data_IF_640013535249
#
_entry.id   IF_640013535249
#
_cell.length_a   1.000
_cell.length_b   1.000
_cell.length_c   1.000
_cell.angle_alpha   90.00
_cell.angle_beta   90.00
_cell.angle_gamma   90.00
#
_symmetry.space_group_name_H-M   'P 1'
#
loop_
_entity.id
_entity.type
_entity.pdbx_description
1 polymer ?
#
# COMPACT_ATOMS: atom_id res chain seq x y z
N UNK A 1 6.65 -15.88 -13.21
CA UNK A 1 7.50 -15.64 -12.57
C UNK A 1 8.32 -14.68 -11.96
N UNK A 2 8.64 -15.43 -10.54
CA UNK A 2 8.59 -14.70 -9.39
C UNK A 2 9.84 -15.18 -8.45
N UNK A 3 10.97 -15.73 -9.03
CA UNK A 3 11.77 -16.63 -8.30
C UNK A 3 13.09 -15.91 -8.73
N UNK A 4 13.66 -14.59 -9.79
CA UNK A 4 14.66 -14.61 -9.97
C UNK A 4 15.96 -13.59 -8.92
N UNK A 5 15.05 -13.27 -7.81
CA UNK A 5 15.47 -11.92 -6.72
C UNK A 5 16.31 -12.72 -5.78
N UNK A 6 16.13 -14.38 -5.36
CA UNK A 6 16.55 -14.68 -4.38
C UNK A 6 18.30 -15.17 -4.74
N UNK A 7 18.24 -15.58 -6.27
CA UNK A 7 19.66 -16.05 -6.33
C UNK A 7 20.78 -14.49 -6.39
N UNK A 8 20.22 -13.34 -6.35
CA UNK A 8 21.01 -12.26 -7.29
C UNK A 8 22.00 -12.02 -5.84
N UNK A 9 21.03 -11.69 -4.28
CA UNK A 9 21.29 -11.53 -3.17
C UNK A 9 22.01 -12.17 -2.67
N UNK A 10 22.21 -13.46 -3.03
CA UNK A 10 23.05 -14.26 -2.36
C UNK A 10 24.49 -15.17 -2.72
N UNK A 11 24.73 -14.15 -3.70
CA UNK A 11 26.02 -14.28 -4.52
C UNK A 11 27.27 -13.52 -4.30
N UNK A 12 26.85 -12.23 -3.47
CA UNK A 12 27.84 -11.49 -2.77
C UNK A 12 28.21 -11.61 -1.86
N UNK A 13 29.09 -12.78 -1.38
CA UNK A 13 29.54 -12.99 0.46
C UNK A 13 30.70 -13.37 0.85
N UNK A 14 31.69 -12.99 0.25
CA UNK A 14 32.88 -13.35 0.33
C UNK A 14 34.43 -11.97 0.11
N UNK A 15 34.53 -12.10 1.98
CA UNK A 15 35.46 -11.48 2.13
C UNK A 15 35.62 -9.44 2.50
N UNK A 16 36.41 -9.61 3.93
CA UNK A 16 37.08 -8.24 4.68
C UNK A 16 35.60 -7.59 5.17
N UNK A 17 35.72 -7.15 6.56
CA UNK A 17 36.93 -7.11 7.47
C UNK A 17 36.69 -5.85 8.08
N UNK A 18 36.00 -6.02 9.56
CA UNK A 18 35.96 -4.70 10.21
C UNK A 18 34.75 -3.45 9.43
N UNK A 19 33.85 -3.83 9.64
CA UNK A 19 32.91 -2.51 9.64
C UNK A 19 31.54 -2.75 9.47
N UNK A 20 30.45 -2.32 10.19
CA UNK A 20 29.19 -2.85 10.23
C UNK A 20 28.51 -3.44 9.48
N UNK A 21 27.70 -4.00 9.02
CA UNK A 21 26.75 -4.62 8.37
C UNK A 21 25.96 -3.34 7.89
N UNK A 22 25.44 -2.89 6.48
CA UNK A 22 24.65 -1.53 6.60
C UNK A 22 23.34 -2.36 7.04
N UNK A 23 22.26 -1.62 7.35
CA UNK A 23 21.12 -2.01 8.05
C UNK A 23 20.31 -2.56 6.75
N UNK A 24 20.26 -2.31 5.33
CA UNK A 24 18.87 -2.51 4.79
C UNK A 24 19.79 -4.37 4.19
N UNK A 25 21.01 -4.58 4.23
CA UNK A 25 21.78 -5.67 3.82
C UNK A 25 20.66 -6.43 5.52
N UNK A 26 21.60 -5.93 6.61
CA UNK A 26 20.86 -6.50 7.99
C UNK A 26 19.44 -6.76 7.96
N UNK A 27 18.33 -6.48 7.48
CA UNK A 27 17.33 -6.73 7.18
C UNK A 27 17.33 -7.85 6.57
N UNK A 28 17.75 -7.70 5.37
CA UNK A 28 17.69 -9.04 4.41
C UNK A 28 17.84 -10.03 4.74
N UNK A 29 19.22 -10.11 5.65
CA UNK A 29 20.23 -11.52 5.52
C UNK A 29 20.49 -11.99 7.42
N UNK A 30 19.84 -11.04 8.30
CA UNK A 30 20.07 -11.83 9.62
C UNK A 30 19.56 -12.80 10.11
N UNK A 31 20.15 -13.87 10.59
CA UNK A 31 19.15 -14.65 11.39
C UNK A 31 18.20 -14.68 12.58
N UNK A 32 18.95 -13.71 13.03
CA UNK A 32 17.90 -13.21 13.90
C UNK A 32 16.88 -12.46 13.83
N UNK A 33 15.93 -12.34 14.01
CA UNK A 33 14.37 -11.53 14.09
C UNK A 33 15.26 -10.69 14.90
N UNK A 34 15.51 -10.28 16.49
CA UNK A 34 15.43 -8.77 17.54
C UNK A 34 16.64 -8.03 16.73
N UNK A 35 17.63 -9.20 15.32
CA UNK A 35 18.91 -7.98 14.80
C UNK A 35 18.06 -7.30 13.33
N UNK A 36 17.21 -7.96 12.73
CA UNK A 36 16.11 -7.78 11.56
C UNK A 36 15.40 -6.42 12.20
N UNK A 37 14.64 -6.44 13.16
CA UNK A 37 13.71 -5.71 13.61
C UNK A 37 14.69 -4.48 13.91
N UNK A 38 15.83 -4.76 14.52
CA UNK A 38 16.59 -3.40 14.81
C UNK A 38 17.43 -2.55 13.89
N UNK A 39 17.73 -3.49 12.70
CA UNK A 39 18.02 -3.07 11.77
C UNK A 39 16.68 -1.96 10.69
N UNK A 40 15.43 -2.93 10.79
CA UNK A 40 14.76 -2.18 10.35
C UNK A 40 14.21 -0.72 10.86
N UNK A 41 14.10 -0.64 12.31
CA UNK A 41 14.04 0.51 12.88
C UNK A 41 15.10 1.80 12.44
N UNK A 42 16.27 0.87 12.55
CA UNK A 42 17.24 2.15 12.47
C UNK A 42 16.88 2.50 10.94
N UNK A 43 16.41 1.58 10.26
CA UNK A 43 17.06 2.00 8.40
C UNK A 43 15.52 3.59 8.51
N UNK A 44 14.57 3.45 9.07
CA UNK A 44 13.77 4.40 9.82
C UNK A 44 14.08 5.64 9.89
N UNK A 45 14.68 5.41 10.86
CA UNK A 45 15.13 6.83 11.93
C UNK A 45 16.61 7.16 10.93
N UNK A 46 17.28 6.84 10.07
CA UNK A 46 18.13 7.69 9.32
C UNK A 46 17.95 7.89 8.05
N UNK A 47 16.69 7.47 7.74
CA UNK A 47 15.97 7.49 6.16
C UNK A 47 15.00 8.86 6.44
N UNK A 48 14.41 9.25 7.65
CA UNK A 48 13.42 10.23 8.38
C UNK A 48 14.06 11.40 7.57
N UNK A 49 13.41 12.32 6.92
CA UNK A 49 13.75 14.01 6.35
C UNK A 49 14.74 12.83 5.42
N UNK A 50 14.50 14.45 4.48
CA UNK A 50 14.78 14.75 2.84
C UNK A 50 15.76 13.82 2.02
N UNK A 51 15.66 12.74 1.84
CA UNK A 51 15.52 11.81 0.57
C UNK A 51 16.18 10.56 0.88
N UNK A 52 14.77 9.86 1.77
CA UNK A 52 14.54 8.36 2.05
C UNK A 52 14.97 7.66 0.89
N UNK A 53 16.11 7.09 1.47
CA UNK A 53 16.97 6.14 0.55
C UNK A 53 15.96 5.25 -0.24
N UNK A 54 16.11 5.08 -1.41
CA UNK A 54 14.92 4.57 -1.98
C UNK A 54 15.23 2.62 -1.97
N UNK A 55 16.74 2.42 -1.72
CA UNK A 55 17.29 0.89 -1.18
C UNK A 55 16.48 0.71 0.46
N UNK A 56 16.75 2.17 1.39
CA UNK A 56 15.72 2.07 2.14
C UNK A 56 14.48 1.68 2.42
N UNK A 57 13.25 2.40 1.55
CA UNK A 57 11.86 2.11 1.42
C UNK A 57 12.07 0.60 0.69
N UNK A 58 12.87 -0.06 -0.35
CA UNK A 58 12.65 -1.28 -0.86
C UNK A 58 12.76 -2.55 0.11
N UNK A 59 13.82 -2.03 1.21
CA UNK A 59 14.26 -3.28 2.08
C UNK A 59 13.32 -3.49 3.38
N UNK A 60 12.84 -1.68 3.55
CA UNK A 60 11.70 -2.01 4.69
C UNK A 60 10.12 -2.35 3.93
N UNK A 61 10.06 -2.05 2.94
CA UNK A 61 9.18 -3.25 1.83
C UNK A 61 8.92 -4.87 1.84
N UNK A 62 10.36 -5.05 1.70
CA UNK A 62 10.06 -6.53 1.64
C UNK A 62 10.25 -6.87 3.66
N UNK A 63 10.26 -6.38 4.30
CA UNK A 63 10.21 -6.72 5.98
C UNK A 63 8.65 -6.74 6.18
N UNK A 64 8.01 -5.74 5.41
CA UNK A 64 6.56 -6.30 5.93
C UNK A 64 5.84 -7.53 5.69
N UNK A 65 6.61 -8.25 5.04
CA UNK A 65 6.48 -9.85 4.96
C UNK A 65 7.05 -10.77 5.66
N UNK A 66 8.31 -10.42 6.61
CA UNK A 66 8.95 -11.24 6.79
C UNK A 66 8.12 -12.22 7.79
N UNK A 67 8.83 -13.46 8.31
CA UNK A 67 7.99 -14.31 8.83
C UNK A 67 7.77 -13.16 10.85
N UNK A 68 8.58 -12.65 10.95
CA UNK A 68 8.73 -12.03 12.66
C UNK A 68 7.71 -11.32 12.44
N UNK A 69 7.06 -11.35 13.59
CA UNK A 69 5.85 -9.92 14.27
C UNK A 69 6.79 -8.91 14.38
N UNK A 70 7.50 -8.74 15.04
CA UNK A 70 8.44 -7.52 15.48
C UNK A 70 9.07 -7.26 14.42
N UNK A 71 9.68 -7.44 13.57
CA UNK A 71 10.27 -6.85 11.92
C UNK A 71 9.08 -6.33 11.14
N UNK A 72 8.02 -7.19 10.71
CA UNK A 72 6.39 -6.27 10.29
C UNK A 72 6.69 -5.04 10.70
N UNK A 73 6.11 -5.33 11.97
CA UNK A 73 6.02 -4.06 13.14
C UNK A 73 6.57 -2.98 12.53
N UNK A 74 8.01 -3.44 12.88
CA UNK A 74 8.94 -2.00 12.27
C UNK A 74 9.02 -1.64 11.49
N UNK A 75 8.86 -2.24 10.46
CA UNK A 75 8.82 -2.26 8.70
C UNK A 75 7.80 -1.28 8.58
N UNK A 76 6.75 -1.41 9.14
CA UNK A 76 5.13 -0.52 8.95
C UNK A 76 5.39 1.21 9.26
N UNK A 77 6.38 0.82 10.51
CA UNK A 77 6.43 1.63 11.36
C UNK A 77 7.39 2.89 10.72
N UNK A 78 8.61 2.43 10.30
CA UNK A 78 9.30 2.82 9.70
C UNK A 78 9.40 3.61 8.14
N UNK A 79 8.53 2.69 7.55
CA UNK A 79 7.93 3.74 6.26
C UNK A 79 6.75 4.64 6.46
N UNK A 80 6.00 4.53 7.46
CA UNK A 80 5.33 5.54 7.62
C UNK A 80 5.96 6.66 8.58
N UNK A 81 6.98 6.77 9.12
CA UNK A 81 7.93 7.52 9.63
C UNK A 81 8.76 8.06 8.31
N UNK A 82 9.53 7.30 7.68
CA UNK A 82 9.98 7.90 6.24
C UNK A 82 8.96 9.02 5.27
N UNK A 83 7.57 8.50 5.11
CA UNK A 83 7.02 9.42 4.30
C UNK A 83 6.98 10.10 2.78
N UNK A 84 7.88 9.08 2.63
CA UNK A 84 7.76 9.50 1.01
C UNK A 84 6.79 9.07 0.09
N UNK A 85 6.96 9.99 -0.81
CA UNK A 85 5.90 9.17 -1.87
C UNK A 85 6.00 7.10 -2.48
N UNK A 86 7.31 6.90 -2.30
CA UNK A 86 7.24 5.19 -2.66
C UNK A 86 7.01 4.50 -1.15
N UNK A 87 7.60 5.07 -0.06
CA UNK A 87 7.25 4.34 1.49
C UNK A 87 5.68 4.84 1.89
N UNK A 88 4.69 5.25 1.19
CA UNK A 88 3.39 5.65 0.93
C UNK A 88 2.81 4.64 -0.03
N UNK A 89 3.30 4.47 -1.06
CA UNK A 89 3.17 3.37 -1.96
C UNK A 89 3.09 1.74 -1.11
N UNK A 90 4.50 1.64 -0.62
CA UNK A 90 4.34 0.60 -0.04
C UNK A 90 4.03 -0.08 1.00
N UNK A 91 3.42 1.02 1.56
CA UNK A 91 2.27 1.05 2.94
C UNK A 91 1.03 0.68 2.16
N UNK A 92 0.72 1.61 1.07
CA UNK A 92 -0.55 0.64 0.20
C UNK A 92 -0.64 -0.48 -0.02
N UNK A 93 0.38 -0.73 -0.64
CA UNK A 93 0.66 -2.49 -1.19
C UNK A 93 0.55 -3.26 0.43
N UNK A 94 0.87 -2.86 1.07
CA UNK A 94 0.41 -3.27 2.66
C UNK A 94 -1.14 -3.73 2.62
N UNK A 95 -1.47 -2.66 2.46
CA UNK A 95 -2.37 -2.87 2.73
C UNK A 95 -3.38 -3.87 1.62
N UNK A 96 -3.29 -3.78 0.16
CA UNK A 96 -3.88 -4.42 -0.64
C UNK A 96 -3.16 -5.85 -0.37
N UNK A 97 -2.44 -6.17 0.65
CA UNK A 97 -1.80 -7.71 0.27
C UNK A 97 -2.41 -8.60 1.43
N UNK A 98 -2.60 -9.55 1.19
CA UNK A 98 -3.41 -10.58 2.15
C UNK A 98 -2.47 -11.23 3.13
N UNK A 99 -1.08 -10.84 3.92
CA UNK A 99 -0.74 -10.73 5.23
C UNK A 99 -0.93 -9.38 5.83
N UNK A 100 -2.01 -8.96 6.50
CA UNK A 100 -2.30 -8.55 7.84
C UNK A 100 -2.27 -9.66 9.09
N UNK A 101 -1.48 -9.78 9.46
CA UNK A 101 -1.11 -10.25 10.99
C UNK A 101 -1.95 -8.98 12.04
N UNK A 102 -2.42 -9.59 13.01
CA UNK A 102 -3.22 -9.05 13.76
C UNK A 102 -2.23 -8.34 14.38
N UNK A 103 -1.13 -8.42 14.82
CA UNK A 103 -0.04 -7.27 14.79
C UNK A 103 0.09 -6.59 14.82
N UNK A 104 -0.48 -5.80 13.49
CA UNK A 104 -0.26 -4.69 12.67
C UNK A 104 -0.92 -3.66 13.44
N UNK A 105 -2.48 -3.98 14.02
CA UNK A 105 -3.09 -3.03 14.67
C UNK A 105 -2.78 -2.21 15.65
N UNK A 106 -1.78 -2.40 16.58
CA UNK A 106 -1.23 -1.90 17.73
C UNK A 106 -0.19 -0.32 17.00
N UNK A 107 -0.37 -1.07 16.08
CA UNK A 107 1.00 0.22 14.98
C UNK A 107 0.05 1.23 14.41
N UNK A 108 -1.20 0.72 13.54
CA UNK A 108 -1.60 1.34 12.89
C UNK A 108 -2.58 2.72 13.84
N UNK A 109 -2.88 1.40 14.88
CA UNK A 109 -3.81 2.72 16.20
C UNK A 109 -2.55 3.74 16.24
N UNK A 110 -1.38 3.38 16.42
CA UNK A 110 -0.12 4.60 17.27
C UNK A 110 0.27 5.46 15.75
N UNK A 111 0.21 5.19 14.75
CA UNK A 111 0.24 6.09 13.59
C UNK A 111 -0.79 6.87 13.27
N UNK A 112 -1.96 6.21 13.47
CA UNK A 112 -3.57 7.18 13.41
C UNK A 112 -3.33 8.32 14.42
N UNK A 113 -2.97 8.44 15.73
CA UNK A 113 -2.60 8.99 16.55
C UNK A 113 -1.51 10.48 15.91
N UNK A 114 -0.56 9.89 15.16
CA UNK A 114 0.76 10.88 15.09
C UNK A 114 -0.15 11.43 13.40
N UNK A 115 -0.57 10.83 12.61
CA UNK A 115 -0.88 11.36 11.28
C UNK A 115 -2.52 10.57 11.22
N UNK A 116 -3.42 11.64 11.50
CA UNK A 116 -4.85 11.09 11.50
C UNK A 116 -5.40 11.66 10.40
N UNK A 117 -4.56 12.67 9.08
CA UNK A 117 -5.04 12.69 7.91
C UNK A 117 -4.19 11.71 6.63
N UNK A 118 -3.49 10.60 6.93
CA UNK A 118 -2.91 9.56 5.92
C UNK A 118 -3.90 8.78 5.50
N UNK A 119 -4.19 8.36 3.78
CA UNK A 119 -5.85 7.85 3.65
C UNK A 119 -4.54 6.27 4.35
N UNK A 120 -3.29 6.09 3.66
CA UNK A 120 -3.11 4.18 4.18
C UNK A 120 -2.92 3.97 5.21
N UNK A 121 -2.97 4.96 6.43
CA UNK A 121 -2.87 4.61 8.44
C UNK A 121 -3.99 4.72 8.12
N UNK A 122 -5.53 5.20 7.67
CA UNK A 122 -6.66 5.06 8.02
C UNK A 122 -7.33 3.20 7.32
N UNK A 123 -6.84 3.45 5.94
CA UNK A 123 -7.14 2.02 5.19
C UNK A 123 -6.39 0.88 5.94
N UNK A 124 -5.35 1.03 6.70
CA UNK A 124 -4.33 0.08 7.83
C UNK A 124 -5.28 -0.59 8.88
N UNK A 125 -5.56 0.75 9.71
CA UNK A 125 -6.04 0.28 10.53
C UNK A 125 -7.67 0.14 10.70
N UNK A 126 -8.39 0.12 9.51
CA UNK A 126 -9.74 -0.39 8.97
C UNK A 126 -9.45 -1.75 8.86
N UNK A 127 -8.54 -2.11 8.15
CA UNK A 127 -8.56 -3.57 7.45
C UNK A 127 -7.92 -4.28 8.60
N UNK A 128 -7.23 -3.74 9.62
CA UNK A 128 -6.79 -4.60 10.99
C UNK A 128 -7.96 -4.78 11.75
N UNK A 129 -9.00 -3.69 11.83
CA UNK A 129 -10.20 -4.29 12.77
C UNK A 129 -11.25 -4.62 11.87
N UNK A 130 -11.10 -5.05 10.60
CA UNK A 130 -11.66 -5.82 10.16
C UNK A 130 -11.34 -7.25 10.33
N UNK A 131 -10.50 -7.48 10.36
CA UNK A 131 -9.47 -8.95 10.67
C UNK A 131 -9.96 -9.41 12.24
N UNK A 132 -10.21 -8.17 13.26
CA UNK A 132 -10.53 -8.65 14.52
C UNK A 132 -11.86 -8.89 14.54
N UNK A 133 -12.91 -8.28 14.05
CA UNK A 133 -14.21 -7.86 14.06
C UNK A 133 -14.45 -6.62 14.83
N UNK A 134 -13.65 -5.91 15.09
CA UNK A 134 -13.83 -4.54 15.32
C UNK A 134 -14.89 -3.42 14.12
N UNK A 135 -16.04 -3.77 14.17
CA UNK A 135 -16.67 -3.27 12.44
C UNK A 135 -17.35 -1.73 12.63
N UNK A 136 -17.15 -1.44 13.88
CA UNK A 136 -17.49 -0.09 14.32
C UNK A 136 -16.73 1.34 13.98
N UNK A 137 -15.18 0.68 14.65
CA UNK A 137 -13.77 1.34 14.33
C UNK A 137 -13.32 1.13 13.22
N UNK A 138 -13.53 -0.19 12.19
CA UNK A 138 -13.75 -0.33 10.78
C UNK A 138 -14.34 1.16 10.05
N UNK A 139 -15.90 0.85 10.62
CA UNK A 139 -16.69 2.18 10.05
C UNK A 139 -16.23 3.60 9.70
N UNK A 140 -15.57 4.25 11.06
CA UNK A 140 -14.85 5.24 11.40
C UNK A 140 -13.81 5.69 10.67
N UNK A 141 -12.88 4.74 10.33
CA UNK A 141 -11.22 4.71 9.57
C UNK A 141 -12.08 4.78 8.16
N UNK A 142 -12.90 3.80 7.75
CA UNK A 142 -13.05 4.20 6.40
C UNK A 142 -13.67 5.22 6.09
N UNK A 143 -14.87 5.59 6.86
CA UNK A 143 -15.20 6.94 6.55
C UNK A 143 -14.57 8.26 6.54
N UNK A 144 -13.27 8.07 7.64
CA UNK A 144 -12.29 9.19 7.66
C UNK A 144 -11.21 9.09 6.42
N UNK A 145 -10.88 7.69 6.22
CA UNK A 145 -10.55 7.46 4.79
C UNK A 145 -10.86 8.36 3.75
N UNK A 146 -12.80 8.28 3.51
CA UNK A 146 -13.06 8.67 2.38
C UNK A 146 -13.19 10.65 2.18
N UNK A 147 -13.31 10.80 4.20
CA UNK A 147 -12.87 12.47 3.36
C UNK A 147 -11.67 12.81 3.69
N UNK A 148 -10.69 12.41 3.80
CA UNK A 148 -9.22 12.73 3.11
C UNK A 148 -9.39 12.77 1.45
N UNK A 149 -9.76 11.65 1.26
CA UNK A 149 -9.54 10.77 -0.14
C UNK A 149 -10.37 11.82 -0.93
N UNK A 150 -11.47 12.36 -0.64
CA UNK A 150 -12.50 13.57 -1.70
C UNK A 150 -11.69 14.09 -1.50
N UNK A 151 -10.63 14.94 -0.95
CA UNK A 151 -10.04 15.98 -0.75
C UNK A 151 -8.87 15.95 -1.98
N UNK A 152 -8.53 15.01 -2.15
CA UNK A 152 -6.61 15.06 -2.92
C UNK A 152 -7.70 14.90 -4.04
N UNK A 153 -5.83 15.57 -5.04
CA UNK A 153 -6.30 15.22 -6.82
C UNK A 153 -6.74 13.98 -6.69
N UNK A 154 -7.21 13.90 -7.99
CA UNK A 154 -7.71 12.90 -8.80
C UNK A 154 -6.77 11.76 -9.05
N UNK A 155 -5.57 12.43 -9.35
CA UNK A 155 -4.36 11.25 -9.66
C UNK A 155 -4.36 10.64 -8.41
N UNK A 156 -4.05 11.42 -7.03
CA UNK A 156 -3.87 10.67 -6.18
C UNK A 156 -5.14 10.07 -5.64
N UNK A 157 -6.36 10.34 -5.71
CA UNK A 157 -7.46 10.12 -5.21
C UNK A 157 -7.65 8.34 -5.54
N UNK A 158 -7.54 8.38 -6.93
CA UNK A 158 -7.51 7.16 -7.35
C UNK A 158 -6.76 5.81 -7.32
N UNK A 159 -5.59 6.41 -6.77
CA UNK A 159 -5.17 5.25 -6.40
C UNK A 159 -5.32 4.54 -4.92
N UNK A 160 -6.61 5.20 -3.57
CA UNK A 160 -7.27 4.97 -2.78
C UNK A 160 -8.51 4.59 -2.88
N UNK A 161 -9.47 5.07 -3.83
CA UNK A 161 -10.74 4.81 -4.42
C UNK A 161 -10.92 3.33 -4.37
N UNK A 162 -10.47 2.65 -5.22
CA UNK A 162 -10.79 0.68 -5.41
C UNK A 162 -10.02 0.57 -3.86
N UNK A 163 -9.43 0.73 -3.36
CA UNK A 163 -9.40 0.46 -1.72
C UNK A 163 -9.79 0.52 -0.93
N UNK A 164 -10.48 1.45 -0.79
CA UNK A 164 -11.22 1.96 -0.51
C UNK A 164 -12.87 1.76 -0.82
N UNK A 165 -13.49 1.73 -1.53
CA UNK A 165 -14.87 0.60 -2.17
C UNK A 165 -14.62 -0.19 -1.55
N UNK A 166 -13.87 -1.29 -2.51
CA UNK A 166 -13.44 -2.80 -1.42
C UNK A 166 -13.19 -3.00 -0.04
N UNK A 167 -12.64 -2.32 1.22
CA UNK A 167 -13.24 -2.32 1.98
C UNK A 167 -14.59 -1.72 2.82
N UNK A 168 -14.97 -0.97 2.47
CA UNK A 168 -16.22 -0.20 2.34
C UNK A 168 -17.58 -1.87 2.07
N UNK A 169 -17.12 -2.08 0.95
CA UNK A 169 -17.81 -3.13 0.52
C UNK A 169 -17.96 -4.87 1.54
N UNK A 170 -16.48 -4.69 1.93
CA UNK A 170 -16.16 -5.93 2.65
C UNK A 170 -16.66 -6.00 4.00
N UNK A 171 -16.60 -4.48 4.57
CA UNK A 171 -17.32 -4.09 6.00
C UNK A 171 -18.72 -4.21 6.18
N UNK A 172 -19.56 -3.95 4.96
CA UNK A 172 -20.83 -4.06 4.57
C UNK A 172 -21.29 -5.64 4.83
N UNK A 173 -20.59 -6.12 3.87
CA UNK A 173 -20.71 -7.98 3.88
C UNK A 173 -20.38 -8.56 5.01
N UNK A 174 -20.15 -8.47 6.10
CA UNK A 174 -19.64 -8.46 7.42
C UNK A 174 -20.54 -8.20 8.34
N UNK A 175 -21.29 -6.82 7.99
CA UNK A 175 -22.07 -6.09 9.01
C UNK A 175 -23.41 -7.60 8.76
N UNK A 176 -23.81 -7.52 7.69
CA UNK A 176 -24.79 -8.53 7.05
C UNK A 176 -25.06 -10.27 7.27
N UNK A 177 -23.15 -10.29 7.26
CA UNK A 177 -22.86 -11.81 8.35
C UNK A 177 -23.35 -11.56 9.19
N UNK A 178 -22.80 -10.73 10.26
CA UNK A 178 -23.65 -10.31 11.30
C UNK A 178 -24.94 -10.43 12.16
N UNK A 179 -25.82 -10.04 11.04
CA UNK A 179 -27.16 -10.08 11.43
C UNK A 179 -27.27 -8.30 12.06
N UNK A 180 -26.18 -7.44 11.80
CA UNK A 180 -26.33 -6.41 11.61
C UNK A 180 -26.88 -5.70 10.70
N UNK A 181 -28.11 -5.53 9.99
CA UNK A 181 -28.56 -4.75 8.94
C UNK A 181 -28.23 -3.38 9.18
N UNK A 182 -28.78 -2.64 10.52
CA UNK A 182 -28.28 -1.33 10.36
C UNK A 182 -26.88 -0.61 10.09
N UNK A 183 -25.79 -1.69 10.86
CA UNK A 183 -24.33 -1.55 10.46
C UNK A 183 -24.43 -1.07 8.26
N UNK A 184 -25.12 -2.24 7.79
CA UNK A 184 -25.11 -2.82 6.46
C UNK A 184 -25.49 -1.50 5.76
N UNK A 185 -26.69 -1.60 5.92
CA UNK A 185 -27.42 -0.20 5.27
C UNK A 185 -26.28 1.43 5.66
N UNK A 186 -26.60 1.75 6.72
CA UNK A 186 -25.29 2.72 6.80
C UNK A 186 -23.97 2.59 5.77
N UNK A 187 -23.76 1.50 5.99
CA UNK A 187 -22.28 1.36 4.74
C UNK A 187 -22.64 1.31 3.67
N UNK A 188 -23.93 0.99 3.20
CA UNK A 188 -24.38 0.76 1.36
C UNK A 188 -24.07 2.43 1.16
N UNK A 189 -25.11 3.29 2.07
CA UNK A 189 -25.48 4.73 1.93
C UNK A 189 -24.43 5.11 1.45
N UNK A 190 -22.93 5.36 2.91
CA UNK A 190 -21.23 5.60 2.82
C UNK A 190 -20.59 5.29 1.77
N UNK A 191 -20.83 4.13 0.58
CA UNK A 191 -20.24 3.86 -0.41
C UNK A 191 -20.75 4.28 -1.56
N UNK A 192 -21.66 4.82 -1.63
CA UNK A 192 -22.67 5.55 -2.88
C UNK A 192 -21.91 6.56 -3.53
N UNK A 193 -21.11 7.34 -2.75
CA UNK A 193 -20.15 8.44 -3.29
C UNK A 193 -18.86 8.33 -3.52
N UNK A 194 -18.33 6.80 -3.05
CA UNK A 194 -17.42 6.33 -3.46
C UNK A 194 -17.28 5.53 -4.29
N UNK A 195 -18.21 4.69 -4.90
CA UNK A 195 -18.22 4.44 -5.59
C UNK A 195 -18.59 5.09 -6.96
N UNK A 196 -19.01 6.04 -7.09
CA UNK A 196 -18.99 7.25 -8.08
C UNK A 196 -17.68 7.79 -8.50
N UNK A 197 -17.04 8.05 -7.48
CA UNK A 197 -15.84 8.78 -7.89
C UNK A 197 -14.96 7.83 -8.56
N UNK A 198 -15.17 6.76 -7.93
CA UNK A 198 -14.34 5.66 -8.49
C UNK A 198 -14.30 5.09 -9.88
N UNK A 199 -15.87 5.50 -10.34
CA UNK A 199 -16.52 4.79 -11.14
C UNK A 199 -15.92 6.36 -12.39
N UNK A 200 -15.90 7.67 -11.95
CA UNK A 200 -15.29 8.70 -12.53
C UNK A 200 -13.59 8.65 -13.24
N UNK A 201 -13.07 8.26 -11.95
CA UNK A 201 -11.66 8.15 -12.03
C UNK A 201 -11.04 7.53 -13.23
N UNK A 202 -12.24 6.26 -13.25
CA UNK A 202 -11.91 4.64 -14.46
C UNK A 202 -11.62 5.21 -15.84
N UNK A 203 -13.48 6.29 -15.90
CA UNK A 203 -13.36 7.25 -17.07
C UNK A 203 -12.45 8.09 -17.71
N UNK A 204 -11.87 8.71 -16.77
CA UNK A 204 -10.92 9.42 -17.45
C UNK A 204 -10.25 8.54 -17.63
N UNK A 205 -9.10 7.94 -17.10
CA UNK A 205 -8.08 6.60 -17.17
C UNK A 205 -8.38 6.14 -18.55
N UNK A 206 -9.48 5.69 -18.73
CA UNK A 206 -9.82 4.79 -20.37
C UNK A 206 -9.39 6.10 -21.09
N UNK A 207 -10.37 7.58 -21.20
CA UNK A 207 -10.30 7.91 -22.23
C UNK A 207 -8.44 8.55 -22.49
N UNK A 208 -7.52 8.56 -21.57
CA UNK A 208 -6.04 9.37 -21.69
C UNK A 208 -5.54 8.03 -22.33
N UNK A 209 -6.18 6.55 -22.17
CA UNK A 209 -5.50 5.44 -22.87
C UNK A 209 -5.83 5.55 -24.28
N UNK A 210 -6.95 6.30 -24.34
CA UNK A 210 -7.54 6.14 -26.23
C UNK A 210 -7.05 6.95 -26.83
N UNK A 211 -5.99 8.06 -26.62
CA UNK A 211 -5.40 9.25 -27.42
C UNK A 211 -4.17 8.56 -27.77
N UNK A 212 -3.62 7.51 -28.21
CA UNK A 212 -2.36 6.92 -28.69
C UNK A 212 -2.92 5.62 -29.27
N UNK A 213 -4.24 5.24 -29.66
CA UNK A 213 -4.74 4.22 -30.84
C UNK A 213 -5.07 4.58 -32.08
N UNK A 214 -4.61 5.62 -32.55
CA UNK A 214 -5.32 5.90 -33.72
C UNK A 214 -4.10 6.28 -35.05
N UNK A 215 -3.18 5.32 -35.56
CA UNK A 215 -2.12 5.54 -36.03
C UNK A 215 -1.60 4.73 -36.53
N UNK A 216 -2.20 3.83 -37.18
CA UNK A 216 -1.47 2.70 -38.88
C UNK A 216 -2.19 2.00 -39.39
N UNK A 217 -2.68 2.36 -40.23
CA UNK A 217 -4.20 1.73 -41.38
C UNK A 217 -4.16 2.59 -42.04
N UNK A 218 -3.55 2.23 -43.50
CA UNK A 218 -3.99 3.24 -44.98
C UNK A 218 -2.44 3.35 -45.58
N UNK A 219 -1.60 2.57 -45.58
CA UNK A 219 -0.82 2.94 -47.18
C UNK A 219 -1.57 1.64 -48.34
N UNK A 220 -2.89 2.02 -48.60
CA UNK A 220 -3.13 1.54 -49.79
C UNK A 220 -2.56 2.28 -50.98
N UNK A 221 -1.75 1.33 -52.10
CA UNK A 221 -1.34 1.02 -53.25
C UNK A 221 -1.69 1.52 -54.09
N UNK A 222 -1.18 2.46 -54.71
CA UNK A 222 -1.17 3.46 -56.25
C UNK A 222 -1.16 2.13 -57.16
N UNK A 223 -2.42 2.11 -58.05
CA UNK A 223 -1.86 1.73 -59.41
C UNK A 223 -0.93 2.38 -60.35
N UNK A 224 -0.45 1.88 -61.25
CA UNK A 224 0.84 2.16 -62.42
C UNK A 224 -0.58 2.56 -63.51
N UNK A 225 -0.67 3.59 -64.24
CA UNK A 225 -0.92 4.00 -65.19
C UNK A 225 -0.14 4.30 -66.32
N UNK A 226 0.00 3.83 -67.23
CA UNK A 226 0.87 4.02 -68.53
C UNK A 226 0.06 5.20 -69.36
N UNK A 227 1.35 5.77 -69.79
CA UNK A 227 0.55 6.54 -70.74
C UNK A 227 1.96 7.20 -70.63
#
# INVERSE_FOLDING_TARGET
>A
MKLRWLGIVLMMGALVGCGGRPATQTVAVATDAAARARAATNLGRVSAGAAGSTAAVEALAAATTDPDESVRQAAIKSLAEIGTADARQALLDVVRGRQYTRAAYAQYASLRQRHPDQPEVLLGLAKAQLDLREYQGAEENLTAAWRVVQNLNEQQAGQYLMQLQSSMQNLRANYIMAGDQEGADRMQTALEPVEKAAQEAMAHAGQAGGMWGGGMGGMGGMPIQLQ
#
